data_IF_235652501623
#
_entry.id   IF_235652501623
#
_cell.length_a   1.000
_cell.length_b   1.000
_cell.length_c   1.000
_cell.angle_alpha   90.00
_cell.angle_beta   90.00
_cell.angle_gamma   90.00
#
_symmetry.space_group_name_H-M   'P 1'
#
loop_
_entity.id
_entity.type
_entity.pdbx_description
1 polymer ?
#
# COMPACT_ATOMS: atom_id res chain seq x y z
N UNK A 1 21.00 -4.78 -9.79
CA UNK A 1 19.69 -3.96 -9.66
C UNK A 1 20.48 -3.58 -7.89
N UNK A 2 20.91 -4.29 -6.94
CA UNK A 2 21.34 -4.15 -5.46
C UNK A 2 22.60 -3.30 -5.43
N UNK A 3 23.73 -3.37 -6.68
CA UNK A 3 24.88 -2.55 -6.80
C UNK A 3 23.91 -0.89 -6.55
N UNK A 4 23.54 -0.68 -7.68
CA UNK A 4 22.62 0.34 -8.18
C UNK A 4 21.96 0.98 -6.61
N UNK A 5 20.96 0.45 -6.35
CA UNK A 5 20.61 1.47 -5.16
C UNK A 5 21.47 1.04 -4.00
N UNK A 6 22.06 0.04 -3.78
CA UNK A 6 23.44 0.54 -2.68
C UNK A 6 24.66 1.65 -3.05
N UNK A 7 24.42 2.12 -4.73
CA UNK A 7 25.38 2.77 -5.30
C UNK A 7 24.34 4.43 -4.90
N UNK A 8 23.14 4.30 -5.72
CA UNK A 8 22.09 5.40 -4.76
C UNK A 8 21.94 5.94 -3.81
N UNK A 9 21.69 5.19 -2.76
CA UNK A 9 21.80 5.60 -1.71
C UNK A 9 23.21 5.92 -1.05
N UNK A 10 24.29 5.40 -1.77
CA UNK A 10 25.57 6.43 -0.93
C UNK A 10 25.90 7.92 -1.53
N UNK A 11 25.09 7.99 -2.94
CA UNK A 11 25.16 9.23 -3.24
C UNK A 11 24.14 10.65 -2.76
N UNK A 12 22.98 9.45 -2.30
CA UNK A 12 22.26 9.85 -1.35
C UNK A 12 22.61 10.60 -0.17
N UNK A 13 23.26 9.54 0.59
CA UNK A 13 23.92 10.20 1.68
C UNK A 13 25.29 11.48 1.58
N UNK A 14 26.19 11.30 0.55
CA UNK A 14 27.16 11.99 0.20
C UNK A 14 26.36 13.41 -0.09
N UNK A 15 25.55 13.55 -0.78
CA UNK A 15 24.48 14.47 -1.35
C UNK A 15 24.23 15.41 0.06
N UNK A 16 23.67 14.54 1.37
CA UNK A 16 23.45 15.24 2.29
C UNK A 16 24.35 15.65 3.17
N UNK A 17 25.57 15.06 3.53
CA UNK A 17 26.25 15.49 4.27
C UNK A 17 27.79 16.48 3.64
N UNK A 18 27.69 16.23 2.24
CA UNK A 18 28.95 17.21 1.79
C UNK A 18 27.89 18.60 1.73
N UNK A 19 28.78 19.82 1.89
CA UNK A 19 28.62 21.08 1.77
C UNK A 19 28.36 21.31 0.34
N UNK A 20 27.45 22.42 -0.09
CA UNK A 20 27.68 22.63 -1.79
C UNK A 20 26.72 21.90 -2.36
N UNK A 21 25.99 20.83 -2.06
CA UNK A 21 25.01 20.16 -2.64
C UNK A 21 23.57 20.63 -2.63
N UNK A 22 22.98 21.07 -3.99
CA UNK A 22 21.43 21.64 -3.91
C UNK A 22 20.80 20.64 -3.07
N UNK A 23 19.72 21.22 -2.12
CA UNK A 23 18.76 20.49 -1.17
C UNK A 23 17.73 19.64 -1.97
N UNK A 24 17.54 19.94 -3.26
CA UNK A 24 16.19 19.51 -3.89
C UNK A 24 17.07 17.77 -4.80
N UNK A 25 18.66 17.93 -5.15
CA UNK A 25 19.30 17.08 -5.80
C UNK A 25 19.22 16.06 -4.43
N UNK A 26 19.90 15.94 -3.57
CA UNK A 26 19.73 15.50 -2.17
C UNK A 26 18.44 14.51 -2.00
N UNK A 27 17.22 15.73 -1.67
CA UNK A 27 15.83 15.02 -1.87
C UNK A 27 15.50 13.59 -2.67
N UNK A 28 15.48 13.84 -3.68
CA UNK A 28 15.62 13.38 -4.87
C UNK A 28 15.97 11.90 -4.64
N UNK A 29 17.83 12.26 -4.93
CA UNK A 29 18.64 11.21 -4.25
C UNK A 29 18.36 10.12 -3.50
N UNK A 30 18.15 10.69 -1.91
CA UNK A 30 17.09 9.96 -0.78
C UNK A 30 15.74 9.63 -1.27
N UNK A 31 15.13 9.70 -2.20
CA UNK A 31 13.77 9.64 -2.51
C UNK A 31 13.85 8.05 -3.53
N UNK A 32 14.58 8.10 -4.46
CA UNK A 32 15.38 7.28 -5.33
C UNK A 32 16.06 6.21 -4.32
N UNK A 33 16.52 6.24 -3.32
CA UNK A 33 17.11 5.43 -2.53
C UNK A 33 15.67 4.58 -1.86
N UNK A 34 15.22 5.17 -1.29
CA UNK A 34 14.22 4.94 -0.60
C UNK A 34 13.21 4.17 -1.51
N UNK A 35 13.11 4.35 -2.83
CA UNK A 35 12.00 3.62 -3.47
C UNK A 35 12.98 2.21 -4.15
N UNK A 36 14.09 2.25 -4.21
CA UNK A 36 15.16 1.18 -4.17
C UNK A 36 15.12 0.55 -3.36
N UNK A 37 14.98 0.47 -2.13
CA UNK A 37 15.56 -0.32 -0.95
C UNK A 37 13.90 -0.61 -0.25
N UNK A 38 12.83 0.09 -0.78
CA UNK A 38 11.36 -0.74 -1.19
C UNK A 38 11.57 -1.88 -1.67
N UNK A 39 11.83 -1.73 -3.28
CA UNK A 39 11.51 -2.55 -4.24
C UNK A 39 12.74 -4.11 -3.14
N UNK A 40 13.73 -3.89 -3.06
CA UNK A 40 14.84 -4.87 -2.32
C UNK A 40 13.78 -5.48 -1.52
N UNK A 41 13.16 -4.91 -0.25
CA UNK A 41 11.82 -5.65 0.41
C UNK A 41 11.16 -6.39 0.29
N UNK A 42 10.28 -5.57 -0.75
CA UNK A 42 9.42 -6.31 -1.46
C UNK A 42 10.01 -7.42 -2.27
N UNK A 43 11.03 -7.89 -2.66
CA UNK A 43 11.37 -8.79 -3.60
C UNK A 43 11.82 -10.25 -2.70
N UNK A 44 12.56 -9.52 -1.61
CA UNK A 44 12.82 -10.41 -0.80
C UNK A 44 11.92 -11.19 0.34
N UNK A 45 10.16 -10.50 0.40
CA UNK A 45 9.29 -10.86 0.55
C UNK A 45 8.31 -11.61 -0.10
N UNK A 46 8.59 -11.49 -1.24
CA UNK A 46 8.16 -12.54 -2.19
C UNK A 46 8.83 -14.10 -2.21
N UNK A 47 9.94 -14.18 -2.02
CA UNK A 47 10.80 -15.05 -2.22
C UNK A 47 10.75 -15.80 -0.65
N UNK A 48 10.45 -14.89 0.42
CA UNK A 48 10.22 -15.36 1.62
C UNK A 48 8.32 -16.22 1.94
N UNK A 49 7.68 -15.81 1.26
CA UNK A 49 5.96 -15.72 1.09
C UNK A 49 6.03 -16.98 0.17
N UNK A 50 6.73 -17.92 -1.06
CA UNK A 50 6.66 -19.36 -1.37
C UNK A 50 6.70 -20.15 -0.14
N UNK A 51 7.15 -19.76 0.74
CA UNK A 51 7.33 -20.67 2.11
C UNK A 51 6.17 -20.30 3.07
N UNK A 52 5.72 -19.62 2.67
CA UNK A 52 4.19 -19.62 3.62
C UNK A 52 2.63 -19.75 2.56
N UNK A 53 1.32 -20.45 3.66
CA UNK A 53 0.18 -20.09 2.98
C UNK A 53 -0.08 -18.74 1.91
N UNK A 54 -1.19 -18.81 0.82
CA UNK A 54 -1.34 -17.66 0.35
C UNK A 54 -1.66 -16.38 1.37
N UNK A 55 -2.46 -16.51 2.67
CA UNK A 55 -3.06 -15.65 3.26
C UNK A 55 -1.88 -14.40 4.08
N UNK A 56 -0.80 -15.68 4.74
CA UNK A 56 -0.08 -15.14 5.36
C UNK A 56 1.27 -14.24 4.51
N UNK A 57 1.23 -14.80 3.08
CA UNK A 57 2.06 -14.06 2.33
C UNK A 57 1.24 -12.83 1.83
N UNK A 58 -0.15 -12.86 1.71
CA UNK A 58 -0.83 -11.92 0.97
C UNK A 58 -0.50 -10.48 2.43
N UNK A 59 -0.78 -10.95 3.85
CA UNK A 59 -0.53 -10.01 5.13
C UNK A 59 0.94 -9.48 5.17
N UNK A 60 2.13 -10.62 4.70
CA UNK A 60 3.51 -10.04 5.01
C UNK A 60 3.59 -9.18 3.17
N UNK A 61 3.33 -9.56 2.22
CA UNK A 61 3.10 -8.22 1.50
C UNK A 61 2.96 -7.23 1.65
N UNK A 62 1.42 -6.85 1.57
CA UNK A 62 0.43 -5.97 2.63
C UNK A 62 1.56 -4.80 3.52
N UNK A 63 1.93 -5.58 4.31
CA UNK A 63 2.96 -5.27 5.55
C UNK A 63 3.64 -4.32 5.29
N UNK A 64 4.61 -5.21 4.45
CA UNK A 64 5.80 -4.88 4.17
C UNK A 64 6.26 -3.90 2.73
N UNK A 65 4.71 -3.97 1.74
CA UNK A 65 4.99 -3.25 0.94
C UNK A 65 4.25 -1.56 1.24
N UNK A 66 3.70 -1.37 2.08
CA UNK A 66 3.66 -0.08 2.73
C UNK A 66 4.53 0.51 4.18
N UNK A 67 5.78 -0.42 4.11
CA UNK A 67 6.95 0.32 5.14
C UNK A 67 7.47 1.62 4.69
N UNK A 68 8.06 2.01 3.00
CA UNK A 68 8.23 2.99 3.04
C UNK A 68 7.29 4.09 3.66
N UNK A 69 5.93 3.90 2.78
CA UNK A 69 4.98 5.30 3.16
C UNK A 69 5.00 5.70 5.14
N UNK A 70 4.93 4.00 5.79
CA UNK A 70 5.24 4.05 7.14
C UNK A 70 6.54 5.07 7.55
N UNK A 71 7.56 4.44 7.40
CA UNK A 71 8.47 5.38 7.76
C UNK A 71 8.81 6.91 6.84
N UNK A 72 8.41 7.32 6.02
CA UNK A 72 8.09 8.54 5.70
C UNK A 72 7.42 9.38 6.62
N UNK A 73 5.93 8.78 7.08
CA UNK A 73 5.19 9.48 8.25
C UNK A 73 5.67 9.45 9.73
N UNK A 74 6.66 8.33 9.85
CA UNK A 74 7.44 8.41 11.36
C UNK A 74 8.53 9.29 11.45
N UNK A 75 9.13 10.20 10.54
CA UNK A 75 10.46 10.85 10.23
C UNK A 75 9.56 12.29 9.53
N UNK A 76 8.83 12.52 9.26
CA UNK A 76 8.12 13.28 9.29
C UNK A 76 7.77 14.22 10.60
N UNK A 77 7.29 13.04 11.24
CA UNK A 77 6.26 12.96 12.79
C UNK A 77 7.75 13.46 13.88
N UNK A 78 9.16 12.84 13.58
CA UNK A 78 9.93 13.03 14.29
C UNK A 78 10.81 14.30 14.44
N UNK A 79 10.44 15.03 12.64
CA UNK A 79 11.37 16.69 12.32
C UNK A 79 10.37 17.20 12.74
N UNK A 80 8.96 17.33 13.65
CA UNK A 80 7.86 18.24 13.79
C UNK A 80 7.05 18.44 12.61
N UNK A 81 7.28 17.81 11.78
CA UNK A 81 6.57 17.71 9.76
C UNK A 81 4.99 17.15 10.19
N UNK A 82 4.03 17.79 11.01
CA UNK A 82 2.59 17.27 11.07
C UNK A 82 1.76 17.61 9.53
N UNK A 83 1.96 18.41 9.15
CA UNK A 83 1.58 18.70 7.66
C UNK A 83 2.19 17.53 6.34
N UNK A 84 3.35 17.69 6.43
CA UNK A 84 3.75 16.19 5.71
C UNK A 84 3.31 15.02 5.73
N UNK A 85 3.44 14.96 7.08
CA UNK A 85 2.97 13.38 7.40
C UNK A 85 1.46 13.03 6.72
N UNK A 86 0.46 14.40 7.60
CA UNK A 86 -0.97 14.10 7.29
C UNK A 86 -0.98 13.84 5.43
N UNK A 87 -0.27 15.01 4.74
CA UNK A 87 -0.50 14.74 3.47
C UNK A 87 0.19 13.74 2.71
N UNK A 88 1.13 13.20 3.04
CA UNK A 88 1.60 11.92 2.77
C UNK A 88 0.69 10.49 2.49
N UNK A 89 -0.15 10.47 3.73
CA UNK A 89 -1.21 9.82 4.00
C UNK A 89 -2.16 9.89 3.22
N UNK A 90 -2.97 10.82 2.97
CA UNK A 90 -4.05 11.13 2.17
C UNK A 90 -3.27 11.24 0.67
N UNK A 91 -2.22 11.53 0.58
CA UNK A 91 -1.51 11.41 -1.29
C UNK A 91 -1.56 9.71 -1.24
N UNK A 92 -1.21 8.74 -0.35
CA UNK A 92 -0.86 7.36 -0.65
C UNK A 92 -2.77 6.77 -0.92
N UNK A 93 -3.68 7.01 -0.15
CA UNK A 93 -4.75 6.62 -0.42
C UNK A 93 -5.30 7.09 -1.97
N UNK A 94 -4.71 8.14 -2.12
CA UNK A 94 -5.49 8.99 -3.63
C UNK A 94 -4.65 8.09 -4.76
N UNK A 95 -3.16 8.14 -4.54
CA UNK A 95 -2.57 7.64 -5.99
C UNK A 95 -2.91 5.96 -5.70
N UNK A 96 -3.24 4.72 -4.92
CA UNK A 96 -3.49 3.74 -4.93
C UNK A 96 -4.78 3.81 -5.34
N UNK A 97 -5.80 4.70 -4.68
CA UNK A 97 -7.13 4.41 -5.09
C UNK A 97 -7.68 4.77 -6.62
N UNK A 98 -7.45 6.15 -6.71
CA UNK A 98 -7.42 6.50 -8.10
C UNK A 98 -6.19 6.36 -9.41
N UNK A 99 -5.03 6.73 -9.05
CA UNK A 99 -3.87 6.58 -9.87
C UNK A 99 -3.76 5.27 -10.35
N UNK A 100 -2.90 4.43 -9.48
CA UNK A 100 -2.82 2.87 -9.49
C UNK A 100 -3.94 2.41 -9.75
N UNK A 101 -5.11 1.80 -9.17
CA UNK A 101 -6.47 1.55 -9.93
C UNK A 101 -6.68 1.93 -11.22
N UNK A 102 -6.82 3.31 -11.83
CA UNK A 102 -6.79 3.52 -13.22
C UNK A 102 -6.10 2.89 -13.75
N UNK A 103 -4.61 2.91 -13.59
CA UNK A 103 -3.79 2.80 -14.78
C UNK A 103 -4.05 1.00 -14.66
N UNK A 104 -4.22 0.23 -14.29
CA UNK A 104 -4.47 -1.17 -13.99
C UNK A 104 -5.36 -1.39 -14.86
N UNK A 105 -6.55 -0.76 -14.43
CA UNK A 105 -8.21 -0.98 -15.44
C UNK A 105 -7.62 -0.66 -17.02
N UNK A 106 -7.01 0.82 -16.95
CA UNK A 106 -6.76 1.24 -18.58
C UNK A 106 -5.44 -0.22 -19.06
N UNK A 107 -4.29 -0.65 -18.61
CA UNK A 107 -3.52 -1.48 -19.00
C UNK A 107 -4.50 -2.57 -18.94
N UNK A 108 -5.22 -3.10 -18.21
CA UNK A 108 -5.84 -4.64 -18.60
C UNK A 108 -6.69 -4.81 -18.68
N UNK A 109 -7.66 -3.55 -19.41
CA UNK A 109 -8.40 -3.36 -20.13
C UNK A 109 -7.74 -3.34 -21.68
N UNK A 110 -6.39 -2.89 -21.86
CA UNK A 110 -5.66 -2.84 -23.06
C UNK A 110 -5.62 -4.12 -23.49
N UNK A 111 -4.99 -5.24 -22.68
CA UNK A 111 -4.72 -6.43 -22.73
C UNK A 111 -4.91 -7.23 -22.67
N UNK A 112 -6.65 -6.98 -22.80
CA UNK A 112 -8.12 -8.05 -22.43
C UNK A 112 -7.95 -7.90 -23.92
N UNK A 113 -8.85 -8.84 -24.87
CA UNK A 113 -8.89 -8.78 -26.30
C UNK A 113 -11.03 -8.74 -26.26
N UNK A 114 -11.22 -8.38 -25.04
CA UNK A 114 -12.67 -7.68 -24.98
C UNK A 114 -12.77 -6.26 -24.87
N UNK A 115 -11.16 -5.97 -24.25
CA UNK A 115 -11.31 -4.50 -23.91
C UNK A 115 -12.24 -4.44 -22.87
N UNK A 116 -12.53 -5.54 -21.67
CA UNK A 116 -13.05 -5.26 -20.58
C UNK A 116 -12.12 -6.42 -19.93
N UNK A 117 -11.86 -5.57 -18.42
CA UNK A 117 -11.37 -6.42 -17.39
C UNK A 117 -12.40 -6.45 -16.57
N UNK A 118 -12.72 -7.90 -16.23
CA UNK A 118 -13.74 -9.08 -14.97
C UNK A 118 -12.95 -9.31 -14.36
N UNK A 119 -13.30 -9.02 -12.95
CA UNK A 119 -12.89 -9.40 -11.76
C UNK A 119 -13.92 -10.22 -11.12
N UNK A 120 -13.57 -10.67 -10.65
CA UNK A 120 -14.10 -11.80 -9.64
C UNK A 120 -15.05 -11.03 -8.40
N UNK A 121 -16.35 -11.11 -8.01
CA UNK A 121 -16.96 -10.34 -7.41
C UNK A 121 -17.15 -10.29 -5.59
N UNK A 122 -15.89 -11.66 -5.63
CA UNK A 122 -15.53 -11.22 -3.64
C UNK A 122 -14.50 -10.30 -3.01
N UNK A 123 -13.18 -10.79 -3.67
CA UNK A 123 -11.84 -10.23 -2.82
C UNK A 123 -12.15 -8.64 -3.37
N UNK A 124 -12.34 -8.06 -4.18
CA UNK A 124 -12.23 -6.62 -4.87
C UNK A 124 -13.60 -5.75 -4.13
N UNK A 125 -15.03 -6.31 -4.01
CA UNK A 125 -16.25 -5.70 -3.40
C UNK A 125 -15.52 -5.87 -1.88
N UNK A 126 -14.91 -6.55 -0.97
CA UNK A 126 -14.46 -6.70 0.11
C UNK A 126 -13.42 -5.57 0.43
N UNK A 127 -12.71 -5.65 -0.49
CA UNK A 127 -11.51 -4.26 -0.09
C UNK A 127 -12.11 -3.08 -0.55
N UNK A 128 -12.92 -3.11 -1.36
CA UNK A 128 -13.20 -1.30 -1.61
C UNK A 128 -14.62 -0.74 -1.12
N UNK A 129 -15.15 -1.79 -0.50
CA UNK A 129 -15.52 -1.64 1.08
C UNK A 129 -14.99 -1.50 2.03
N UNK A 130 -13.91 -1.88 2.65
CA UNK A 130 -13.12 -1.72 3.57
C UNK A 130 -12.33 0.02 3.28
N UNK A 131 -11.91 -0.25 2.50
CA UNK A 131 -11.78 1.38 1.83
C UNK A 131 -12.46 2.24 2.00
N UNK A 132 -13.60 1.88 1.61
CA UNK A 132 -14.49 2.94 1.67
C UNK A 132 -15.11 3.08 2.95
N UNK A 133 -14.80 2.52 3.92
CA UNK A 133 -15.12 2.62 5.43
C UNK A 133 -14.09 3.05 6.49
N UNK A 134 -12.70 3.15 5.74
CA UNK A 134 -11.70 3.55 6.35
C UNK A 134 -11.90 4.71 5.81
N UNK A 135 -12.17 4.92 4.57
CA UNK A 135 -11.69 6.42 4.23
C UNK A 135 -13.33 7.28 4.76
N UNK A 136 -14.23 7.14 4.73
CA UNK A 136 -14.89 7.57 5.00
C UNK A 136 -15.07 8.05 7.07
N UNK A 137 -14.79 6.81 8.17
CA UNK A 137 -13.74 7.35 9.07
C UNK A 137 -12.82 8.60 8.75
N UNK A 138 -12.04 8.14 8.65
CA UNK A 138 -10.76 9.32 8.24
C UNK A 138 -11.48 10.72 7.64
N UNK A 139 -12.61 10.59 6.98
CA UNK A 139 -12.72 12.35 6.07
C UNK A 139 -13.88 12.30 7.65
N UNK A 140 -14.61 11.90 8.24
CA UNK A 140 -15.38 12.12 9.11
C UNK A 140 -14.75 13.03 10.44
N UNK A 141 -13.50 12.08 10.71
CA UNK A 141 -12.57 12.76 12.26
C UNK A 141 -12.04 13.91 11.39
N UNK A 142 -11.67 14.08 10.37
CA UNK A 142 -11.34 15.35 9.51
C UNK A 142 -11.94 16.36 9.49
N UNK A 143 -13.23 16.21 9.28
CA UNK A 143 -14.26 16.93 9.04
C UNK A 143 -14.56 17.54 10.67
N UNK A 144 -14.83 16.56 11.48
CA UNK A 144 -15.38 16.90 12.93
C UNK A 144 -14.15 17.98 13.63
N UNK A 145 -12.54 17.70 12.93
CA UNK A 145 -11.93 18.80 13.64
C UNK A 145 -11.66 19.72 12.91
N UNK A 146 -12.10 20.15 11.69
CA UNK A 146 -12.11 21.17 11.00
C UNK A 146 -13.28 21.81 11.59
N UNK A 147 -14.27 21.55 11.90
CA UNK A 147 -15.30 21.95 12.49
C UNK A 147 -15.79 23.17 13.89
N UNK A 148 -14.23 23.18 14.17
CA UNK A 148 -13.86 23.91 15.31
C UNK A 148 -15.13 24.28 16.53
N UNK A 149 -15.53 23.42 16.73
CA UNK A 149 -16.40 23.59 18.19
C UNK A 149 -15.24 23.96 19.43
N UNK A 150 -15.82 25.21 20.57
CA UNK A 150 -15.08 25.50 21.10
C UNK A 150 -13.61 24.82 22.32
N UNK A 151 -14.15 23.35 21.89
CA UNK A 151 -13.45 22.55 22.42
C UNK A 151 -12.17 21.73 22.11
N UNK A 152 -11.17 22.40 21.87
CA UNK A 152 -9.82 22.37 21.86
C UNK A 152 -9.14 21.36 22.14
N UNK A 153 -10.22 21.00 23.26
CA UNK A 153 -9.27 19.60 24.49
C UNK A 153 -9.70 18.27 24.02
N UNK A 154 -10.38 17.99 23.12
CA UNK A 154 -11.23 16.83 22.28
C UNK A 154 -10.35 16.76 21.15
N UNK A 155 -10.20 17.60 20.32
CA UNK A 155 -9.44 17.13 19.41
C UNK A 155 -8.28 15.76 19.45
N UNK A 156 -7.67 15.65 20.37
CA UNK A 156 -6.20 14.65 20.27
C UNK A 156 -7.33 13.27 20.52
N UNK A 157 -8.29 13.42 22.00
CA UNK A 157 -9.09 12.58 21.96
C UNK A 157 -9.95 11.47 21.34
N UNK A 158 -10.41 12.58 20.31
CA UNK A 158 -11.16 12.45 18.59
C UNK A 158 -10.47 11.38 18.63
N UNK A 159 -9.00 12.11 17.85
CA UNK A 159 -8.27 11.52 16.82
C UNK A 159 -7.84 9.72 17.16
N UNK A 160 -7.69 9.92 18.56
CA UNK A 160 -6.87 8.61 19.46
C UNK A 160 -7.96 7.12 18.96
N UNK A 161 -9.26 7.99 19.47
CA UNK A 161 -10.22 7.04 19.61
C UNK A 161 -10.94 6.65 18.20
N UNK A 162 -10.62 7.28 17.14
CA UNK A 162 -10.60 6.48 15.47
C UNK A 162 -9.64 6.17 15.45
N UNK A 163 -8.40 6.31 15.40
CA UNK A 163 -7.04 5.41 15.24
C UNK A 163 -7.63 4.57 16.29
N UNK A 164 -7.44 4.05 17.18
CA UNK A 164 -7.92 2.87 18.20
C UNK A 164 -9.24 2.23 17.12
N UNK A 165 -10.25 2.90 16.71
CA UNK A 165 -11.45 2.16 16.24
C UNK A 165 -11.47 2.02 14.33
N UNK A 166 -10.08 2.90 13.70
CA UNK A 166 -9.54 2.08 12.58
C UNK A 166 -8.68 0.45 12.71
N UNK A 167 -7.44 1.04 13.61
CA UNK A 167 -7.22 -0.45 14.00
C UNK A 167 -7.81 -1.36 14.37
N UNK A 168 -8.64 -1.40 15.39
CA UNK A 168 -9.84 -2.64 15.71
C UNK A 168 -10.76 -2.69 14.00
N UNK A 169 -11.12 -2.61 13.09
CA UNK A 169 -11.88 -2.73 12.68
C UNK A 169 -10.75 -3.02 11.11
N UNK A 170 -9.21 -2.87 10.87
CA UNK A 170 -8.42 -3.80 10.20
C UNK A 170 -7.94 -5.20 11.16
N UNK A 171 -7.69 -5.11 12.45
CA UNK A 171 -7.77 -6.23 13.02
C UNK A 171 -8.91 -7.34 12.94
N UNK A 172 -10.00 -6.84 12.87
CA UNK A 172 -11.05 -7.86 12.76
C UNK A 172 -11.22 -8.45 11.26
N UNK A 173 -10.84 -7.69 10.40
CA UNK A 173 -10.61 -8.08 8.97
C UNK A 173 -9.52 -8.93 8.81
N UNK A 174 -8.53 -8.83 9.24
CA UNK A 174 -6.85 -9.51 8.93
C UNK A 174 -6.99 -10.73 9.90
N UNK A 175 -8.45 -10.72 10.94
CA UNK A 175 -8.08 -12.19 11.55
C UNK A 175 -9.28 -12.98 10.83
N UNK A 176 -10.17 -12.47 10.00
CA UNK A 176 -11.44 -13.10 9.10
C UNK A 176 -10.20 -13.30 7.47
N UNK A 177 -9.65 -12.39 7.17
CA UNK A 177 -8.80 -12.66 6.14
C UNK A 177 -7.81 -13.95 6.60
N UNK A 178 -7.13 -14.54 7.56
CA UNK A 178 -6.45 -15.64 7.50
C UNK A 178 -6.75 -16.66 7.92
N UNK A 179 -8.10 -16.57 8.66
CA UNK A 179 -9.08 -17.96 8.80
C UNK A 179 -9.63 -18.31 7.48
N UNK A 180 -10.19 -17.65 6.25
CA UNK A 180 -10.94 -17.78 5.59
C UNK A 180 -10.05 -18.26 3.79
N UNK A 181 -9.00 -18.48 4.48
CA UNK A 181 -7.58 -18.83 3.01
C UNK A 181 -7.64 -20.00 2.94
N UNK A 182 -8.39 -20.89 3.88
CA UNK A 182 -8.28 -22.78 3.79
C UNK A 182 -8.91 -23.02 2.87
N UNK A 183 -9.54 -22.32 1.64
CA UNK A 183 -10.41 -22.72 0.60
C UNK A 183 -10.35 -21.95 -0.33
N UNK A 184 -9.02 -21.83 -1.11
CA UNK A 184 -8.88 -21.96 -2.55
C UNK A 184 -7.52 -23.19 -3.18
N UNK A 185 -7.89 -24.10 -2.92
CA UNK A 185 -6.98 -24.59 -4.33
C UNK A 185 -7.63 -24.21 -5.58
N UNK A 186 -6.63 -24.07 -6.81
CA UNK A 186 -6.65 -24.18 -7.62
C UNK A 186 -7.53 -25.14 -8.32
N UNK A 187 -8.14 -25.82 -8.89
CA UNK A 187 -8.74 -26.58 -9.56
C UNK A 187 -8.08 -26.13 -11.12
N UNK A 188 -7.11 -26.19 -11.23
CA UNK A 188 -6.19 -26.68 -12.79
C UNK A 188 -7.34 -27.73 -13.08
N UNK A 189 -8.19 -28.30 -14.14
CA UNK A 189 -9.14 -28.65 -14.46
C UNK A 189 -7.98 -28.14 -15.91
N UNK A 190 -6.72 -29.50 -15.83
CA UNK A 190 -5.93 -29.52 -17.20
C UNK A 190 -7.11 -29.59 -18.74
N UNK A 191 -7.17 -28.69 -19.36
CA UNK A 191 -8.09 -28.82 -20.89
C UNK A 191 -6.96 -29.62 -21.37
N UNK A 192 -7.22 -30.88 -21.08
CA UNK A 192 -6.82 -32.19 -22.12
C UNK A 192 -8.44 -32.99 -22.67
N UNK A 193 -8.55 -32.63 -24.16
CA UNK A 193 -9.27 -33.09 -24.88
C UNK A 193 -10.23 -31.75 -26.05
N UNK A 194 -9.88 -32.03 -26.85
CA UNK A 194 -10.05 -32.96 -28.35
C UNK A 194 -9.30 -32.13 -28.96
N UNK A 195 -8.27 -32.65 -29.80
CA UNK A 195 -7.90 -32.65 -31.37
C UNK A 195 -7.07 -34.14 -31.14
N UNK A 196 -7.69 -34.76 -31.16
CA UNK A 196 -7.58 -36.20 -32.24
C UNK A 196 -8.95 -37.31 -33.11
N UNK A 197 -8.46 -36.63 -34.27
CA UNK A 197 -9.76 -37.99 -34.85
C UNK A 197 -10.94 -36.88 -35.50
N UNK A 198 -10.72 -36.22 -36.74
CA UNK A 198 -11.39 -37.31 -37.91
C UNK A 198 -10.52 -36.78 -39.29
N UNK A 199 -10.05 -37.83 -40.12
CA UNK A 199 -10.19 -38.04 -41.42
C UNK A 199 -11.10 -38.47 -41.53
#
# INVERSE_FOLDING_TARGET
MLGLVALVTALAGIARYVNGFSQVAAFVLATLALAGGAWIVSFATEQIGERFGPAVTGVLQSTVGNLPEFFVVIFALNAGQLVVAQTALVGSILVNALLVLGLVVVAGATHSREKVMRFSPRLPNDTATLVLVATFIIVLIGLANAAHDPASHHVKTVSIVGAIAILLVYGLWLRQYLRSDDVVRPHVEPRLGAVTGVV
#
